data_IF_411935924259
#
_entry.id   IF_411935924259
#
_cell.length_a   1.000
_cell.length_b   1.000
_cell.length_c   1.000
_cell.angle_alpha   90.00
_cell.angle_beta   90.00
_cell.angle_gamma   90.00
#
_symmetry.space_group_name_H-M   'P 1'
#
loop_
_entity.id
_entity.type
_entity.pdbx_description
1 polymer ?
#
# COMPACT_ATOMS: atom_id res chain seq x y z
N UNK A 1 2.86 -1.46 -17.90
CA UNK A 1 2.82 -0.83 -16.75
C UNK A 1 2.77 -1.35 -15.42
N UNK A 2 3.28 -1.98 -14.40
CA UNK A 2 2.89 -2.50 -13.09
C UNK A 2 2.26 -1.33 -11.92
N UNK A 3 1.33 -0.96 -11.62
CA UNK A 3 1.02 -0.75 -10.03
C UNK A 3 0.86 -1.53 -8.78
N UNK A 4 2.13 -0.68 -7.71
CA UNK A 4 2.34 -1.33 -7.08
C UNK A 4 1.66 -0.39 -5.58
N UNK A 5 0.37 -1.03 -4.96
CA UNK A 5 0.01 -0.21 -3.97
C UNK A 5 0.18 -0.65 -2.93
N UNK A 6 1.22 0.12 -2.27
CA UNK A 6 1.88 -0.27 -1.10
C UNK A 6 1.85 0.37 0.47
N UNK A 7 1.16 -0.22 1.16
CA UNK A 7 0.21 0.28 2.37
C UNK A 7 1.71 -0.10 3.25
N UNK A 8 2.84 -0.95 3.05
CA UNK A 8 3.34 -1.58 4.23
C UNK A 8 2.98 -2.79 5.00
N UNK A 9 1.97 -3.46 4.61
CA UNK A 9 1.57 -4.62 5.26
C UNK A 9 0.53 -5.54 4.42
N UNK A 10 -0.05 -6.66 5.02
CA UNK A 10 -0.72 -7.41 4.92
C UNK A 10 -2.29 -7.45 5.21
N UNK A 11 -2.52 -6.29 4.62
CA UNK A 11 -3.60 -5.50 4.56
C UNK A 11 -5.09 -6.08 5.73
N UNK A 12 -5.22 -6.84 4.25
CA UNK A 12 -6.46 -7.61 4.44
C UNK A 12 -6.17 -8.52 5.96
N UNK A 13 -5.27 -9.28 5.97
CA UNK A 13 -4.81 -10.12 7.48
C UNK A 13 -4.87 -9.34 8.51
N UNK A 14 -4.52 -8.17 8.04
CA UNK A 14 -4.22 -7.06 9.85
C UNK A 14 -5.77 -7.07 10.10
N UNK A 15 -6.36 -6.35 9.14
CA UNK A 15 -7.72 -6.10 9.21
C UNK A 15 -8.71 -7.36 10.67
N UNK A 16 -8.41 -8.56 9.63
CA UNK A 16 -9.25 -9.34 10.56
C UNK A 16 -8.51 -9.98 12.07
N UNK A 17 -7.18 -9.44 12.32
CA UNK A 17 -6.25 -9.76 13.47
C UNK A 17 -6.89 -8.72 14.09
N UNK A 18 -7.34 -7.28 14.09
CA UNK A 18 -7.89 -6.04 14.61
C UNK A 18 -9.53 -6.61 15.24
N UNK A 19 -10.05 -7.32 13.96
CA UNK A 19 -11.23 -7.40 14.15
C UNK A 19 -11.50 -8.59 15.64
N UNK A 20 -11.17 -9.49 15.15
CA UNK A 20 -11.26 -10.82 15.96
C UNK A 20 -9.78 -10.98 17.30
N UNK A 21 -9.29 -9.98 17.05
CA UNK A 21 -8.14 -10.44 18.74
C UNK A 21 -7.48 -9.02 18.50
N UNK A 22 -8.03 -7.51 19.01
CA UNK A 22 -7.75 -6.25 19.02
C UNK A 22 -6.58 -5.88 19.59
N UNK A 23 -5.71 -5.36 18.82
CA UNK A 23 -4.15 -4.61 19.19
C UNK A 23 -2.71 -6.18 19.43
N UNK A 24 -3.53 -7.32 18.76
CA UNK A 24 -2.46 -8.64 18.79
C UNK A 24 -2.14 -8.27 17.50
N UNK A 25 -1.45 -7.59 16.90
CA UNK A 25 -0.30 -7.81 15.77
C UNK A 25 0.80 -8.74 15.54
N UNK A 26 0.42 -9.85 14.83
CA UNK A 26 1.38 -10.97 14.03
C UNK A 26 1.89 -11.02 12.74
N UNK A 27 3.17 -10.77 12.43
CA UNK A 27 3.42 -11.25 11.13
C UNK A 27 2.92 -10.44 9.52
N UNK A 28 2.36 -9.63 10.21
CA UNK A 28 1.54 -8.10 9.30
C UNK A 28 1.82 -7.40 8.63
N UNK A 29 3.30 -6.70 9.15
CA UNK A 29 4.06 -5.89 8.45
C UNK A 29 4.95 -6.33 7.61
N UNK A 30 5.01 -5.80 6.51
CA UNK A 30 5.88 -5.80 5.22
C UNK A 30 7.58 -4.64 5.39
N UNK A 31 8.32 -5.27 5.20
CA UNK A 31 9.56 -4.50 4.40
C UNK A 31 10.02 -4.49 3.11
N UNK A 32 8.91 -3.55 2.76
CA UNK A 32 8.98 -3.51 0.56
C UNK A 32 10.37 -2.61 0.50
N UNK A 33 11.16 -3.65 -0.52
CA UNK A 33 12.11 -2.90 -1.26
C UNK A 33 11.52 -1.75 -1.89
N UNK A 34 12.81 -0.54 -2.36
CA UNK A 34 12.08 0.51 -3.35
C UNK A 34 11.75 -0.38 -5.06
N UNK A 35 10.45 -0.18 -5.02
CA UNK A 35 9.96 -1.33 -6.15
C UNK A 35 10.21 0.13 -7.48
N UNK A 36 10.66 0.88 -7.20
CA UNK A 36 11.11 1.87 -8.19
C UNK A 36 12.55 1.90 -8.82
N UNK A 37 13.32 1.69 -7.99
CA UNK A 37 15.20 1.37 -7.91
C UNK A 37 14.19 -0.29 -8.80
N UNK A 38 14.08 -1.01 -8.06
CA UNK A 38 13.93 -2.76 -8.66
C UNK A 38 13.78 -2.25 -10.39
N UNK A 39 12.54 -1.62 -11.04
CA UNK A 39 12.23 -1.04 -12.10
C UNK A 39 13.32 -0.85 -12.92
N UNK A 40 14.08 0.14 -12.52
CA UNK A 40 15.44 0.59 -13.00
C UNK A 40 16.73 -0.13 -12.83
N UNK A 41 17.04 -0.69 -11.81
CA UNK A 41 17.88 -2.05 -12.00
C UNK A 41 17.76 -2.58 -13.07
N UNK A 42 16.80 -3.04 -13.80
CA UNK A 42 16.17 -3.77 -14.81
C UNK A 42 16.44 -3.59 -16.20
N UNK A 43 16.37 -1.90 -16.15
CA UNK A 43 16.60 -1.17 -17.27
C UNK A 43 14.81 -0.95 -17.88
N UNK A 44 14.06 -1.11 -16.98
CA UNK A 44 12.72 -0.36 -17.06
C UNK A 44 12.62 1.17 -16.47
N UNK A 45 11.06 1.74 -16.40
CA UNK A 45 10.70 2.77 -16.10
C UNK A 45 10.47 2.72 -14.72
N UNK A 46 10.79 3.90 -13.28
CA UNK A 46 10.64 3.34 -12.57
C UNK A 46 10.29 4.79 -11.90
N UNK A 47 9.04 5.36 -11.14
CA UNK A 47 8.72 6.19 -10.00
C UNK A 47 7.81 5.52 -9.19
N UNK A 48 8.48 6.61 -7.94
CA UNK A 48 7.31 6.50 -6.42
C UNK A 48 6.66 7.78 -6.63
N UNK A 49 5.23 7.35 -6.42
CA UNK A 49 4.07 8.15 -6.19
C UNK A 49 4.22 8.53 -4.48
N UNK A 50 3.71 9.26 -3.68
CA UNK A 50 3.24 9.64 -2.37
C UNK A 50 2.27 10.28 -2.22
N UNK A 51 1.80 10.75 -3.46
CA UNK A 51 0.87 11.82 -3.47
C UNK A 51 -0.29 11.91 -4.83
N UNK A 52 -1.26 11.91 -4.55
CA UNK A 52 -2.56 11.24 -5.28
C UNK A 52 -2.17 12.38 -6.62
N UNK A 53 -2.07 13.72 -5.89
CA UNK A 53 -1.68 14.59 -7.39
C UNK A 53 -0.29 14.65 -8.47
N UNK A 54 0.30 13.39 -8.32
CA UNK A 54 1.33 12.79 -8.81
C UNK A 54 1.39 11.47 -9.19
N UNK A 55 0.26 11.32 -9.27
CA UNK A 55 0.12 9.76 -9.91
C UNK A 55 -0.15 10.13 -11.64
N UNK A 56 -0.96 11.10 -11.84
CA UNK A 56 -1.08 11.07 -13.07
C UNK A 56 0.15 11.40 -14.24
N UNK A 57 0.72 12.37 -13.37
CA UNK A 57 2.11 12.82 -14.18
C UNK A 57 3.32 11.52 -14.43
N UNK A 58 3.29 10.74 -13.35
CA UNK A 58 4.08 9.53 -13.11
C UNK A 58 3.47 8.44 -13.97
N UNK A 59 2.51 8.41 -14.34
CA UNK A 59 1.55 7.91 -15.47
C UNK A 59 1.91 7.78 -16.97
N UNK A 60 1.75 8.92 -17.16
CA UNK A 60 1.70 9.35 -18.47
C UNK A 60 3.42 9.21 -18.89
N UNK A 61 4.40 9.96 -17.88
CA UNK A 61 6.11 9.58 -17.95
C UNK A 61 6.04 7.78 -18.22
N UNK A 62 5.56 7.52 -17.87
CA UNK A 62 5.55 5.42 -17.25
C UNK A 62 5.08 5.09 -19.14
N UNK A 63 3.88 5.81 -19.46
CA UNK A 63 3.12 5.63 -20.85
C UNK A 63 4.03 6.19 -21.79
N UNK A 64 4.71 6.94 -21.93
CA UNK A 64 5.58 7.63 -22.69
C UNK A 64 7.13 6.71 -22.98
N UNK A 65 7.25 6.60 -21.82
CA UNK A 65 8.96 5.90 -22.09
C UNK A 65 8.83 4.69 -23.06
N UNK A 66 7.90 4.28 -23.38
CA UNK A 66 8.17 2.87 -24.12
C UNK A 66 8.74 2.03 -23.37
N UNK A 67 8.70 1.89 -22.08
CA UNK A 67 9.48 0.78 -21.46
C UNK A 67 8.91 -0.19 -20.35
N UNK A 68 8.79 -1.42 -19.90
CA UNK A 68 8.22 -2.13 -18.92
C UNK A 68 8.50 -0.88 -17.77
N UNK A 69 7.57 -0.65 -16.75
CA UNK A 69 7.17 0.27 -15.86
C UNK A 69 6.57 -0.25 -14.23
N UNK A 70 7.34 0.26 -13.63
CA UNK A 70 6.66 0.18 -12.09
C UNK A 70 6.72 1.15 -11.62
N UNK A 71 5.08 1.87 -10.85
CA UNK A 71 4.86 2.63 -10.18
C UNK A 71 4.48 2.37 -9.12
N UNK A 72 5.22 2.66 -7.75
CA UNK A 72 5.12 2.55 -6.37
C UNK A 72 4.73 3.68 -5.86
N UNK A 73 3.27 3.34 -5.69
CA UNK A 73 2.49 4.63 -5.14
C UNK A 73 2.36 3.71 -3.65
N UNK A 74 2.82 4.85 -2.69
CA UNK A 74 2.79 4.94 -1.73
C UNK A 74 1.25 5.39 -1.09
N UNK A 75 0.28 4.54 -0.18
CA UNK A 75 -0.82 5.05 0.82
C UNK A 75 -0.56 4.69 2.48
N UNK A 76 -1.51 5.56 2.84
CA UNK A 76 -1.78 5.20 4.37
C UNK A 76 -2.03 3.84 4.76
N UNK A 77 -1.55 3.44 5.59
CA UNK A 77 -2.21 1.96 6.72
C UNK A 77 -3.05 1.82 7.06
N UNK A 78 -3.59 3.21 7.39
CA UNK A 78 -4.82 3.21 7.46
C UNK A 78 -6.00 2.99 6.81
N UNK A 79 -6.03 3.38 5.50
CA UNK A 79 -6.55 3.50 4.30
C UNK A 79 -7.01 2.17 3.92
N UNK A 80 -7.68 1.18 4.75
CA UNK A 80 -7.66 -0.18 4.29
C UNK A 80 -9.17 -0.65 3.56
N UNK A 81 -10.09 -0.16 3.79
CA UNK A 81 -10.89 0.15 2.79
C UNK A 81 -11.40 1.59 2.62
N UNK A 82 -12.38 1.10 1.73
CA UNK A 82 -13.26 2.66 1.86
C UNK A 82 -14.15 3.04 2.96
N UNK A 83 -14.82 2.51 3.54
CA UNK A 83 -15.38 2.74 4.76
C UNK A 83 -14.80 2.76 6.03
N UNK A 84 -13.48 1.96 6.45
CA UNK A 84 -13.46 2.12 7.84
C UNK A 84 -11.93 2.25 7.50
N UNK A 85 -11.32 2.85 8.76
CA UNK A 85 -9.90 2.99 9.00
C UNK A 85 -9.36 1.52 9.64
N UNK A 86 -8.14 1.37 9.54
CA UNK A 86 -7.73 -0.01 10.54
C UNK A 86 -8.01 1.00 12.37
N UNK A 87 -8.00 1.77 12.56
CA UNK A 87 -8.29 1.91 13.88
C UNK A 87 -9.36 2.24 14.33
N UNK A 88 -10.23 2.71 13.49
CA UNK A 88 -11.84 2.27 13.69
C UNK A 88 -12.26 1.02 13.63
N UNK A 89 -11.69 0.24 13.10
CA UNK A 89 -12.05 -1.66 13.16
C UNK A 89 -11.28 -2.00 14.25
N UNK A 90 -10.01 -1.48 15.19
CA UNK A 90 -9.56 -1.97 16.34
C UNK A 90 -11.02 -1.44 17.29
N UNK A 91 -11.13 -0.22 17.23
CA UNK A 91 -12.35 0.14 18.53
C UNK A 91 -13.23 -0.17 18.39
N UNK A 92 -14.26 -0.55 17.23
CA UNK A 92 -15.53 -1.06 17.84
C UNK A 92 -14.97 -2.70 17.94
N UNK A 93 -13.72 -3.36 17.89
CA UNK A 93 -13.53 -4.50 18.66
C UNK A 93 -13.58 -4.50 19.72
N UNK A 94 -12.70 -3.20 20.58
CA UNK A 94 -12.84 -3.11 21.63
C UNK A 94 -14.08 -2.57 22.41
N UNK A 95 -14.73 -2.35 21.88
CA UNK A 95 -15.91 -1.20 22.25
C UNK A 95 -17.41 -2.64 22.67
N UNK A 96 -16.68 -3.65 21.59
CA UNK A 96 -17.72 -5.16 21.83
C UNK A 96 -17.03 -6.15 21.74
N UNK A 97 -16.25 -6.47 23.09
CA UNK A 97 -15.44 -7.53 23.85
C UNK A 97 -16.43 -8.72 23.87
N UNK A 98 -15.99 -9.43 23.00
CA UNK A 98 -16.80 -11.43 23.26
C UNK A 98 -16.38 -11.60 24.63
#
# INVERSE_FOLDING_TARGET
IVIVVDNGMYGTIRMHQERHYPGRVVGTGLRNPDFAAYARAFGGYGATVEKTADFFPAFEAARQSGLPAILHVKVDPEALTPAMSLSAIREKAQASPR
#
